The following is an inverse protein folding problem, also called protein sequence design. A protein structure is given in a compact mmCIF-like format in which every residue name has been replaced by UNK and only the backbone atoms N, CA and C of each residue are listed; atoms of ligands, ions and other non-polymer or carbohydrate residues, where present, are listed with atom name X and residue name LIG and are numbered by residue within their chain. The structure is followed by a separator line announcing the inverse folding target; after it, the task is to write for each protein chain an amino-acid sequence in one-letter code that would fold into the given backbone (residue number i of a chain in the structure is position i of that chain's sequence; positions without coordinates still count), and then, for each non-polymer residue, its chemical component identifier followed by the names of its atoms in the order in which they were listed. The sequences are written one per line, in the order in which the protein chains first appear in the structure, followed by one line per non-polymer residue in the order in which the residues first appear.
data_IF_027720735534
#
_entry.id   IF_027720735534
#
_cell.length_a   1.000
_cell.length_b   1.000
_cell.length_c   1.000
_cell.angle_alpha   90.00
_cell.angle_beta   90.00
_cell.angle_gamma   90.00
#
_symmetry.space_group_name_H-M   'P 1'
#
loop_
_entity.id
_entity.type
_entity.pdbx_description
1 polymer ?
#
# COMPACT_ATOMS: atom_id res chain seq x y z
N UNK A 1 -9.49 -3.86 0.04
CA UNK A 1 -8.52 -4.74 1.66
C UNK A 1 -7.65 -4.98 1.14
N UNK A 2 -6.67 -5.11 2.07
CA UNK A 2 -4.95 -5.72 1.90
C UNK A 2 -5.25 -7.00 2.20
N UNK A 3 -4.47 -7.74 1.49
CA UNK A 3 -4.37 -9.47 1.92
C UNK A 3 -2.83 -9.67 1.63
N UNK A 4 -2.32 -10.58 2.36
CA UNK A 4 -1.05 -11.38 2.29
C UNK A 4 -1.57 -12.53 1.31
N UNK A 5 -0.94 -12.83 0.14
CA UNK A 5 -0.93 -14.05 -0.66
C UNK A 5 0.37 -14.62 -0.46
N UNK A 6 0.63 -15.74 -0.23
CA UNK A 6 1.88 -16.75 -0.12
C UNK A 6 1.87 -17.39 -1.69
N UNK A 7 2.56 -16.71 -2.58
CA UNK A 7 2.94 -16.61 -3.68
C UNK A 7 2.80 -15.73 -4.35
N UNK A 8 1.80 -14.41 -4.05
CA UNK A 8 2.24 -13.25 -4.49
C UNK A 8 3.41 -12.37 -3.93
N UNK A 9 4.38 -11.89 -4.70
CA UNK A 9 5.14 -10.68 -4.13
C UNK A 9 6.02 -11.22 -2.92
N UNK A 10 6.08 -12.52 -2.57
CA UNK A 10 6.79 -13.35 -1.56
C UNK A 10 6.41 -12.93 -0.36
N UNK A 11 4.45 -12.67 -0.21
CA UNK A 11 3.75 -12.91 0.59
C UNK A 11 3.41 -11.38 1.11
N UNK A 12 4.25 -10.41 0.81
CA UNK A 12 3.94 -9.07 0.76
C UNK A 12 2.56 -8.82 0.87
N UNK A 13 2.12 -7.64 2.05
CA UNK A 13 0.85 -7.24 1.74
C UNK A 13 0.42 -6.66 0.06
N UNK A 14 -0.56 -6.84 0.00
CA UNK A 14 -1.02 -6.34 -1.62
C UNK A 14 -2.47 -5.87 -1.50
N UNK A 15 -2.83 -5.10 -1.88
CA UNK A 15 -4.13 -4.46 -2.61
C UNK A 15 -4.65 -5.78 -3.21
N UNK A 16 -6.20 -5.99 -2.46
CA UNK A 16 -7.19 -7.35 -3.02
C UNK A 16 -7.17 -6.57 -4.47
N UNK A 17 -7.63 -7.42 -5.36
CA UNK A 17 -7.50 -7.11 -6.74
C UNK A 17 -6.48 -6.29 -7.61
N UNK A 18 -5.89 -5.76 -7.10
CA UNK A 18 -4.49 -5.38 -8.32
C UNK A 18 -3.61 -5.75 -8.21
N UNK A 19 -2.81 -6.64 -7.06
CA UNK A 19 -1.65 -7.50 -6.97
C UNK A 19 -0.40 -6.28 -6.66
N UNK A 20 -0.51 -5.20 -6.97
CA UNK A 20 -0.11 -3.91 -5.83
C UNK A 20 0.41 -4.38 -4.50
N UNK A 21 1.63 -4.35 -4.50
CA UNK A 21 2.27 -4.14 -2.89
C UNK A 21 1.90 -2.65 -2.16
N UNK A 22 1.69 -2.83 -0.74
CA UNK A 22 1.73 -1.68 -0.13
C UNK A 22 2.66 -0.73 -0.29
N UNK A 23 3.81 -1.44 0.00
CA UNK A 23 5.18 -0.71 -0.42
C UNK A 23 5.35 0.24 -1.93
N UNK A 24 4.63 -0.60 -2.99
CA UNK A 24 4.81 -0.11 -4.42
C UNK A 24 3.73 1.43 -4.21
N UNK A 25 3.03 1.57 -3.25
CA UNK A 25 2.20 2.30 -3.28
C UNK A 25 2.87 3.69 -2.26
N UNK A 26 3.03 2.91 -1.17
CA UNK A 26 3.97 4.36 -0.12
C UNK A 26 5.35 4.35 -1.32
N UNK A 27 6.32 4.23 -1.72
CA UNK A 27 7.40 4.55 -2.92
C UNK A 27 6.24 5.45 -3.60
N UNK A 28 5.44 5.24 -4.65
CA UNK A 28 4.46 6.03 -5.77
C UNK A 28 4.19 6.94 -4.64
N UNK A 29 4.13 7.38 -3.70
CA UNK A 29 3.43 8.23 -2.85
C UNK A 29 4.22 9.85 -2.75
N UNK A 30 5.67 8.74 -2.33
CA UNK A 30 7.14 9.99 -2.14
C UNK A 30 7.30 10.36 -3.76
N UNK A 31 6.83 9.46 -4.86
CA UNK A 31 7.29 10.24 -6.26
C UNK A 31 6.18 11.09 -6.55
N UNK A 32 5.00 11.04 -6.52
CA UNK A 32 3.98 11.84 -6.38
C UNK A 32 3.87 13.20 -5.87
N UNK A 33 4.73 13.11 -5.03
CA UNK A 33 4.65 14.15 -3.97
C UNK A 33 2.78 14.51 -3.24
N UNK A 34 2.41 12.91 -3.42
CA UNK A 34 0.68 13.50 -3.43
C UNK A 34 0.74 13.09 -1.41
N UNK A 35 -0.54 13.69 -0.70
CA UNK A 35 -0.94 13.35 0.52
C UNK A 35 -1.39 11.87 0.78
N UNK A 36 -1.22 11.90 2.52
CA UNK A 36 -1.58 10.18 2.58
C UNK A 36 -2.96 10.00 2.28
N UNK A 37 -4.14 10.92 2.73
CA UNK A 37 -5.35 11.01 2.56
C UNK A 37 -5.80 10.91 0.96
N UNK A 38 -5.09 11.85 0.11
CA UNK A 38 -5.36 11.33 -1.26
C UNK A 38 -5.48 10.16 -1.46
N UNK A 39 -4.78 9.00 -1.67
CA UNK A 39 -4.36 7.48 -1.25
C UNK A 39 -4.87 6.87 -0.36
N UNK A 40 -5.07 7.29 0.68
CA UNK A 40 -6.33 6.56 1.70
C UNK A 40 -7.63 6.54 0.73
N UNK A 41 -7.71 7.42 0.44
CA UNK A 41 -9.06 8.22 -0.66
C UNK A 41 -9.37 7.00 -1.66
N UNK A 42 -7.70 7.12 -2.72
CA UNK A 42 -8.32 6.25 -4.10
C UNK A 42 -8.21 5.02 -4.14
N UNK A 43 -7.84 4.32 -2.94
CA UNK A 43 -7.10 2.79 -2.75
C UNK A 43 -8.27 2.30 -1.30
N UNK A 44 -8.89 3.03 -0.99
CA UNK A 44 -9.45 2.78 0.22
C UNK A 44 -9.25 2.30 1.24
N UNK A 45 -7.42 2.19 1.71
CA UNK A 45 -7.20 1.52 2.87
C UNK A 45 -6.51 2.71 3.48
N UNK A 46 -6.44 2.72 4.79
CA UNK A 46 -6.16 3.02 6.26
C UNK A 46 -4.52 3.86 6.05
N UNK A 47 -5.22 5.44 6.34
CA UNK A 47 -3.80 5.85 6.70
C UNK A 47 -2.68 5.15 7.59
N UNK A 48 -3.53 4.74 8.55
CA UNK A 48 -2.40 4.04 9.73
C UNK A 48 -1.65 2.93 8.84
N UNK A 49 -2.62 2.18 8.22
CA UNK A 49 -2.10 0.61 7.10
C UNK A 49 -0.31 1.21 6.39
N UNK A 50 -0.88 2.35 5.65
CA UNK A 50 0.17 3.14 5.01
C UNK A 50 0.93 3.24 5.85
N UNK A 51 1.17 4.33 6.61
CA UNK A 51 2.00 4.75 7.52
C UNK A 51 2.61 3.57 8.41
N UNK A 52 2.21 2.29 9.01
CA UNK A 52 2.84 0.99 9.34
C UNK A 52 3.48 0.56 8.54
N UNK A 53 2.80 -0.12 7.09
CA UNK A 53 3.69 -0.15 6.10
C UNK A 53 5.33 0.32 5.37
N UNK A 54 5.12 1.79 5.09
CA UNK A 54 5.95 2.62 5.48
C UNK A 54 6.91 2.35 6.26
N UNK A 55 7.14 2.45 7.51
CA UNK A 55 8.06 2.14 8.83
C UNK A 55 8.46 1.08 8.79
N UNK A 56 7.66 -0.09 8.28
CA UNK A 56 8.49 -1.83 8.27
C UNK A 56 8.89 -2.19 6.64
N UNK A 57 9.16 -0.63 6.31
CA UNK A 57 9.86 -1.80 4.36
C UNK A 57 10.97 -1.22 4.68
#
# INVERSE_FOLDING_TARGET
MIVRREGVRSGKPVIEGSGITVMDVADRFYDLGRSLEDISSDLGIDEEALRFYHREG
#
